data_IF_917744225215
#
_entry.id   IF_917744225215
#
_cell.length_a   1.000
_cell.length_b   1.000
_cell.length_c   1.000
_cell.angle_alpha   90.00
_cell.angle_beta   90.00
_cell.angle_gamma   90.00
#
_symmetry.space_group_name_H-M   'P 1'
#
loop_
_entity.id
_entity.type
_entity.pdbx_description
1 polymer ?
#
# COMPACT_ATOMS: atom_id res chain seq x y z
N UNK A 1 -101.39 -39.04 10.94
CA UNK A 1 -102.87 -38.22 10.48
C UNK A 1 -102.09 -36.97 10.65
N UNK A 2 -101.56 -36.45 9.40
CA UNK A 2 -101.29 -35.37 8.59
C UNK A 2 -99.70 -34.37 9.80
N UNK A 3 -99.23 -34.04 9.40
CA UNK A 3 -98.06 -32.54 8.73
C UNK A 3 -98.13 -31.65 9.75
N UNK A 4 -97.16 -31.00 9.94
CA UNK A 4 -96.16 -30.06 10.12
C UNK A 4 -95.14 -29.41 9.56
N UNK A 5 -95.01 -28.68 8.73
CA UNK A 5 -93.79 -28.30 8.59
C UNK A 5 -92.87 -27.50 9.15
N UNK A 6 -91.97 -27.50 9.94
CA UNK A 6 -90.74 -26.15 9.79
C UNK A 6 -89.42 -25.97 9.63
N UNK A 7 -88.98 -25.32 9.33
CA UNK A 7 -87.29 -24.74 8.60
C UNK A 7 -86.65 -25.12 10.03
N UNK A 8 -85.62 -25.75 9.70
CA UNK A 8 -84.41 -25.88 10.62
C UNK A 8 -83.28 -24.97 9.34
N UNK A 9 -83.20 -23.78 10.12
CA UNK A 9 -81.65 -23.25 9.72
C UNK A 9 -80.38 -23.97 9.84
N UNK A 10 -79.63 -24.08 8.87
CA UNK A 10 -78.41 -24.67 8.93
C UNK A 10 -77.26 -23.78 8.85
N UNK A 11 -76.94 -24.04 10.12
CA UNK A 11 -75.81 -22.91 10.55
C UNK A 11 -74.38 -23.17 9.90
N UNK A 12 -73.54 -22.87 9.07
CA UNK A 12 -72.50 -23.04 7.97
C UNK A 12 -71.10 -22.63 9.00
N UNK A 13 -70.63 -23.19 9.44
CA UNK A 13 -68.95 -23.11 10.40
C UNK A 13 -68.29 -22.81 9.19
N UNK A 14 -67.86 -21.25 9.10
CA UNK A 14 -66.52 -21.44 8.03
C UNK A 14 -65.31 -21.48 9.18
N UNK A 15 -64.20 -22.34 8.69
CA UNK A 15 -63.15 -22.74 9.08
C UNK A 15 -62.21 -21.53 8.18
N UNK A 16 -61.68 -20.51 9.17
CA UNK A 16 -60.92 -19.83 8.61
C UNK A 16 -59.24 -20.18 8.78
N UNK A 17 -58.88 -20.43 7.22
CA UNK A 17 -57.34 -21.52 6.93
C UNK A 17 -56.08 -19.94 7.19
N UNK A 18 -55.53 -19.77 7.91
CA UNK A 18 -54.56 -18.51 7.96
C UNK A 18 -53.66 -18.52 6.72
N UNK A 19 -53.63 -17.21 6.78
CA UNK A 19 -52.41 -17.47 4.43
C UNK A 19 -51.40 -17.42 5.38
N UNK A 20 -50.43 -18.02 4.73
CA UNK A 20 -48.94 -18.24 5.20
C UNK A 20 -48.44 -16.90 4.27
N UNK A 21 -47.99 -16.07 4.78
CA UNK A 21 -47.50 -14.88 4.63
C UNK A 21 -46.10 -15.42 4.09
N UNK A 22 -45.50 -14.97 2.82
CA UNK A 22 -44.50 -15.61 1.58
C UNK A 22 -43.72 -14.40 2.26
N UNK A 23 -42.47 -15.10 3.51
CA UNK A 23 -41.31 -14.14 3.95
C UNK A 23 -40.37 -13.48 2.00
N UNK A 24 -40.49 -12.27 2.10
CA UNK A 24 -39.42 -12.03 1.50
C UNK A 24 -38.04 -12.12 1.62
N UNK A 25 -37.02 -12.49 0.42
CA UNK A 25 -35.91 -12.98 1.26
C UNK A 25 -35.28 -11.57 1.47
N UNK A 26 -35.06 -11.37 2.67
CA UNK A 26 -34.03 -11.05 3.35
C UNK A 26 -32.38 -10.69 2.77
N UNK A 27 -31.80 -9.99 2.11
CA UNK A 27 -30.95 -9.72 1.58
C UNK A 27 -29.67 -9.72 2.60
N UNK A 28 -29.18 -10.64 3.11
CA UNK A 28 -28.12 -10.75 4.16
C UNK A 28 -27.37 -9.82 3.67
N UNK A 29 -26.67 -8.87 4.37
CA UNK A 29 -25.90 -7.76 4.81
C UNK A 29 -24.30 -8.67 4.86
N UNK A 30 -23.17 -8.26 4.16
CA UNK A 30 -22.29 -9.18 4.53
C UNK A 30 -21.65 -8.62 5.82
N UNK A 31 -22.09 -9.76 6.92
CA UNK A 31 -21.77 -9.64 8.23
C UNK A 31 -21.02 -10.42 8.79
N UNK A 32 -19.79 -10.96 9.49
CA UNK A 32 -19.14 -11.83 9.87
C UNK A 32 -19.70 -12.80 10.42
N UNK A 33 -20.14 -14.19 9.62
CA UNK A 33 -20.38 -14.77 9.89
C UNK A 33 -19.49 -16.30 11.18
N UNK A 34 -20.18 -16.50 12.07
CA UNK A 34 -19.27 -17.57 12.54
C UNK A 34 -18.31 -18.75 12.23
N UNK A 35 -19.22 -18.80 10.69
CA UNK A 35 -18.64 -19.91 9.70
C UNK A 35 -17.32 -20.24 9.10
N UNK A 36 -17.04 -19.05 9.15
CA UNK A 36 -15.87 -18.79 8.19
C UNK A 36 -14.21 -19.52 9.01
N UNK A 37 -14.00 -20.03 8.56
CA UNK A 37 -12.32 -20.81 8.78
C UNK A 37 -11.36 -19.05 9.09
N UNK A 38 -10.70 -19.65 10.07
CA UNK A 38 -9.34 -18.70 10.18
C UNK A 38 -8.61 -18.20 9.52
N UNK A 39 -8.22 -18.96 8.50
CA UNK A 39 -7.36 -18.22 7.30
C UNK A 39 -8.50 -17.59 6.29
N UNK A 40 -9.80 -17.78 5.91
CA UNK A 40 -10.96 -17.01 5.77
C UNK A 40 -10.88 -15.14 6.08
N UNK A 41 -11.28 -15.23 7.59
CA UNK A 41 -10.59 -14.00 8.49
C UNK A 41 -9.27 -13.26 7.99
N UNK A 42 -8.56 -14.44 7.86
CA UNK A 42 -7.10 -13.54 7.35
C UNK A 42 -6.76 -12.93 5.79
N UNK A 43 -7.41 -13.68 5.27
CA UNK A 43 -7.89 -13.21 4.15
C UNK A 43 -8.30 -11.74 3.99
N UNK A 44 -9.20 -11.60 4.74
CA UNK A 44 -9.98 -10.55 4.48
C UNK A 44 -9.43 -9.07 5.17
N UNK A 45 -8.54 -10.12 6.39
CA UNK A 45 -7.23 -8.41 6.93
C UNK A 45 -6.72 -8.54 5.76
N UNK A 46 -5.29 -9.88 5.14
CA UNK A 46 -5.00 -9.33 4.21
C UNK A 46 -5.52 -8.38 2.59
N UNK A 47 -6.58 -8.22 2.61
CA UNK A 47 -7.29 -8.04 2.14
C UNK A 47 -7.15 -6.19 2.12
N UNK A 48 -7.34 -6.21 3.32
CA UNK A 48 -7.42 -4.81 3.84
C UNK A 48 -6.50 -4.21 3.64
N UNK A 49 -5.11 -4.53 4.35
CA UNK A 49 -4.33 -3.76 4.83
C UNK A 49 -2.68 -4.34 3.58
N UNK A 50 -3.00 -4.77 2.80
CA UNK A 50 -2.09 -5.00 1.37
C UNK A 50 -2.05 -3.56 0.51
N UNK A 51 -3.40 -3.51 0.46
CA UNK A 51 -3.41 -1.79 -0.54
C UNK A 51 -2.73 -0.68 0.19
N UNK A 52 -1.87 -0.17 -0.61
CA UNK A 52 -1.30 1.20 0.26
C UNK A 52 -0.10 1.64 -0.86
N UNK A 53 0.42 2.73 -0.50
CA UNK A 53 1.86 3.05 -1.00
C UNK A 53 2.62 3.37 0.04
N UNK A 54 3.97 2.54 -0.29
CA UNK A 54 4.87 2.16 1.14
C UNK A 54 6.56 2.83 0.41
N UNK A 55 6.92 3.68 1.19
CA UNK A 55 8.30 4.53 0.71
C UNK A 55 9.38 3.63 2.36
N UNK A 56 11.19 3.54 1.62
CA UNK A 56 11.80 3.41 2.67
C UNK A 56 12.31 4.62 3.32
N UNK A 57 11.81 5.92 2.83
CA UNK A 57 12.86 6.99 3.07
C UNK A 57 13.49 7.37 4.48
N UNK A 58 12.80 7.20 5.46
CA UNK A 58 13.14 7.37 6.77
C UNK A 58 14.35 6.40 6.74
N UNK A 59 14.37 4.73 6.22
CA UNK A 59 15.59 4.07 6.20
C UNK A 59 17.00 4.54 5.64
N UNK A 60 16.31 5.29 4.43
CA UNK A 60 17.65 5.73 3.60
C UNK A 60 18.11 7.03 4.34
N UNK A 61 17.74 7.94 4.72
CA UNK A 61 17.64 8.95 5.45
C UNK A 61 18.49 8.94 7.18
N UNK A 62 17.97 7.57 7.69
CA UNK A 62 18.95 7.41 8.95
C UNK A 62 19.86 6.65 8.34
N UNK A 63 20.55 5.73 7.19
CA UNK A 63 21.27 5.27 6.75
C UNK A 63 22.44 6.48 6.41
N UNK A 64 22.12 7.17 6.11
CA UNK A 64 23.43 8.56 6.15
C UNK A 64 23.29 9.06 7.34
N UNK A 65 23.06 9.55 8.39
CA UNK A 65 22.71 9.71 9.31
C UNK A 65 23.50 8.98 10.49
N UNK A 66 23.04 8.01 10.70
CA UNK A 66 24.08 6.76 11.22
C UNK A 66 25.00 6.35 10.69
N UNK A 67 25.91 6.94 9.65
CA UNK A 67 26.91 6.62 9.23
C UNK A 67 27.42 5.25 8.73
N UNK A 68 26.00 4.69 7.94
CA UNK A 68 26.17 3.77 7.76
C UNK A 68 27.27 3.09 6.55
N UNK A 69 28.04 2.49 6.39
CA UNK A 69 29.09 1.81 5.10
C UNK A 69 28.28 2.05 3.83
N UNK A 70 28.66 3.06 2.70
CA UNK A 70 28.19 2.79 1.58
C UNK A 70 27.45 2.13 0.52
N UNK A 71 28.42 0.98 1.06
CA UNK A 71 28.37 -0.60 0.57
C UNK A 71 27.06 -1.35 0.92
N UNK A 72 26.91 -0.77 2.39
CA UNK A 72 25.36 -0.86 3.22
C UNK A 72 24.37 -0.54 3.02
N UNK A 73 24.68 0.68 2.77
CA UNK A 73 23.14 1.19 3.01
C UNK A 73 22.12 0.67 1.78
N UNK A 74 21.10 0.72 2.66
CA UNK A 74 20.08 0.41 1.36
C UNK A 74 19.64 1.89 0.36
N UNK A 75 19.47 0.98 -0.63
CA UNK A 75 19.13 1.79 -2.11
C UNK A 75 17.37 1.97 -1.39
N UNK A 76 16.89 3.42 -2.22
CA UNK A 76 15.97 3.67 -2.50
C UNK A 76 14.13 3.36 -2.40
N UNK A 77 13.89 2.37 -2.59
CA UNK A 77 12.84 1.89 -2.88
C UNK A 77 11.18 2.46 -2.34
N UNK A 78 10.12 2.65 -2.86
CA UNK A 78 8.98 3.14 -3.32
C UNK A 78 8.19 2.18 -4.12
N UNK A 79 6.86 1.57 -3.19
CA UNK A 79 5.87 0.16 -3.80
C UNK A 79 4.55 0.98 -3.49
N UNK A 80 3.98 0.91 -4.56
CA UNK A 80 2.41 0.87 -5.09
C UNK A 80 1.56 -0.15 -4.99
N UNK A 81 1.07 -0.50 -4.27
CA UNK A 81 -0.23 -1.81 -4.23
C UNK A 81 -1.43 -1.03 -4.02
N UNK A 82 -2.06 -1.69 -5.20
CA UNK A 82 -3.48 -1.80 -5.76
C UNK A 82 -4.19 -3.23 -5.87
N UNK A 83 -5.45 -3.29 -4.95
CA UNK A 83 -6.14 -4.49 -5.26
C UNK A 83 -6.69 -3.97 -6.66
N UNK A 84 -7.21 -5.23 -7.26
CA UNK A 84 -7.34 -5.84 -8.42
C UNK A 84 -8.73 -5.69 -8.19
N UNK A 85 -10.14 -5.26 -8.52
CA UNK A 85 -11.33 -5.73 -8.34
C UNK A 85 -12.15 -7.21 -9.29
N UNK A 86 -11.54 -7.49 -9.65
CA UNK A 86 -12.22 -8.75 -10.88
C UNK A 86 -11.24 -10.29 -10.56
N UNK A 87 -11.76 -10.88 -11.05
CA UNK A 87 -11.30 -12.43 -10.41
C UNK A 87 -10.50 -12.47 -12.03
N UNK A 88 -9.78 -12.24 -12.60
CA UNK A 88 -9.15 -12.66 -13.92
C UNK A 88 -7.61 -13.48 -13.20
N UNK A 89 -6.84 -12.30 -12.30
CA UNK A 89 -6.11 -12.91 -11.86
C UNK A 89 -5.93 -13.36 -10.34
N UNK A 90 -7.59 -14.11 -9.80
CA UNK A 90 -7.81 -14.77 -9.01
C UNK A 90 -8.73 -13.52 -7.63
N UNK A 91 -9.27 -14.56 -7.30
CA UNK A 91 -9.75 -13.52 -6.20
C UNK A 91 -9.84 -12.49 -5.23
N UNK A 92 -8.46 -12.71 -4.91
CA UNK A 92 -7.96 -12.08 -3.80
C UNK A 92 -5.83 -11.28 -4.82
N UNK A 93 -6.34 -10.63 -5.65
CA UNK A 93 -5.69 -10.35 -6.44
C UNK A 93 -4.66 -8.87 -6.61
N UNK A 94 -3.76 -8.65 -6.43
CA UNK A 94 -3.29 -7.04 -6.47
C UNK A 94 -2.07 -6.99 -7.46
N UNK A 95 -2.11 -5.53 -7.97
CA UNK A 95 -1.19 -5.20 -8.74
C UNK A 95 0.16 -4.31 -7.99
N UNK A 96 1.34 -4.71 -8.34
CA UNK A 96 2.20 -4.21 -7.23
C UNK A 96 3.46 -3.63 -8.21
N UNK A 97 3.53 -2.60 -8.04
CA UNK A 97 5.07 -1.83 -8.42
C UNK A 97 6.03 -1.18 -7.95
N UNK A 98 7.36 -1.61 -7.64
CA UNK A 98 8.43 -0.99 -7.28
C UNK A 98 9.12 -0.42 -8.19
N UNK A 99 9.44 1.01 -7.30
CA UNK A 99 9.86 2.45 -8.06
C UNK A 99 11.65 2.04 -7.28
N UNK A 100 12.83 2.04 -8.16
CA UNK A 100 14.03 2.07 -7.19
C UNK A 100 14.63 3.57 -7.60
N UNK A 101 15.49 4.18 -7.09
CA UNK A 101 16.07 5.07 -6.78
C UNK A 101 15.35 6.21 -7.31
N UNK A 102 14.12 6.61 -7.19
CA UNK A 102 13.47 7.59 -8.17
C UNK A 102 13.26 7.86 -9.36
N UNK A 103 14.03 6.54 -10.23
CA UNK A 103 14.09 6.14 -11.33
C UNK A 103 13.23 5.90 -12.29
N UNK A 104 12.80 7.03 -12.79
CA UNK A 104 11.81 5.94 -14.22
C UNK A 104 11.72 5.12 -15.01
N UNK A 105 13.21 4.46 -15.23
CA UNK A 105 13.77 3.55 -15.96
C UNK A 105 13.44 2.25 -15.02
N UNK A 106 13.55 2.31 -13.99
CA UNK A 106 13.52 1.45 -12.42
C UNK A 106 12.76 0.85 -12.05
N UNK A 107 11.46 0.23 -12.88
CA UNK A 107 10.01 -0.11 -12.37
C UNK A 107 9.90 -1.29 -12.63
N UNK A 108 9.36 -2.07 -11.44
CA UNK A 108 8.82 -3.51 -11.69
C UNK A 108 7.68 -3.46 -11.20
N UNK A 109 6.69 -4.07 -12.01
CA UNK A 109 5.47 -4.31 -12.36
C UNK A 109 5.27 -5.69 -12.09
N UNK A 110 4.25 -5.97 -10.83
CA UNK A 110 4.22 -7.79 -10.60
C UNK A 110 2.78 -7.55 -10.30
N UNK A 111 1.96 -8.63 -10.85
CA UNK A 111 0.47 -9.46 -10.11
C UNK A 111 0.95 -9.91 -9.07
N UNK A 112 0.35 -10.47 -7.33
CA UNK A 112 0.16 -10.89 -6.07
C UNK A 112 -1.10 -11.54 -6.42
N UNK A 113 -1.58 -13.21 -6.32
CA UNK A 113 -2.86 -13.66 -5.90
C UNK A 113 -2.92 -14.45 -4.97
N UNK A 114 -3.37 -14.17 -4.34
CA UNK A 114 -3.71 -15.34 -2.69
C UNK A 114 -4.71 -15.88 -2.60
N UNK A 115 -4.72 -16.94 -2.18
CA UNK A 115 -5.06 -18.23 -1.92
C UNK A 115 -4.98 -18.71 -0.60
N UNK A 116 -6.61 -19.01 -0.12
CA UNK A 116 -6.47 -19.92 1.32
C UNK A 116 -5.56 -21.16 0.95
N UNK A 117 -4.57 -21.78 1.68
CA UNK A 117 -4.01 -22.69 1.73
C UNK A 117 -4.16 -23.59 3.34
N UNK A 118 -5.56 -24.45 2.99
CA UNK A 118 -5.46 -25.42 4.45
C UNK A 118 -4.75 -26.19 4.80
N UNK A 119 -4.00 -26.83 3.84
CA UNK A 119 -2.49 -27.97 3.98
C UNK A 119 -1.75 -27.30 4.82
N UNK A 120 -1.12 -25.76 4.13
CA UNK A 120 0.11 -25.41 4.68
C UNK A 120 -0.41 -24.74 5.99
N UNK A 121 -1.97 -24.38 6.53
CA UNK A 121 -2.53 -23.46 7.41
C UNK A 121 -1.83 -21.99 7.25
N UNK A 122 -2.13 -21.57 5.94
CA UNK A 122 -1.73 -20.35 5.82
C UNK A 122 -2.00 -19.37 4.34
N UNK A 123 -2.17 -18.28 4.10
CA UNK A 123 -2.31 -17.84 2.99
C UNK A 123 -1.36 -17.70 2.02
N UNK A 124 -1.18 -18.27 0.51
CA UNK A 124 -0.60 -18.76 0.11
C UNK A 124 -0.49 -17.71 -1.51
N UNK A 125 0.76 -17.13 -1.15
CA UNK A 125 0.75 -15.53 -2.32
C UNK A 125 1.41 -16.19 -3.56
N UNK A 126 0.74 -16.51 -4.52
CA UNK A 126 1.57 -16.45 -6.32
C UNK A 126 2.07 -15.24 -6.67
N UNK A 127 3.22 -15.37 -7.16
CA UNK A 127 4.10 -14.18 -8.22
C UNK A 127 4.36 -13.83 -9.24
N UNK A 128 3.62 -12.88 -9.83
CA UNK A 128 3.30 -12.94 -11.44
C UNK A 128 4.29 -11.92 -12.11
N UNK A 129 5.27 -12.34 -13.18
CA UNK A 129 6.16 -11.72 -13.45
C UNK A 129 5.98 -11.24 -14.92
N UNK A 130 6.12 -9.61 -15.53
CA UNK A 130 5.77 -9.33 -16.71
C UNK A 130 7.05 -9.70 -17.54
N UNK A 131 7.68 -10.82 -17.47
CA UNK A 131 8.71 -11.13 -18.23
C UNK A 131 8.72 -11.59 -19.18
N UNK A 132 8.84 -10.89 -20.40
CA UNK A 132 8.74 -11.15 -21.90
C UNK A 132 7.88 -10.03 -22.35
N UNK A 133 6.98 -9.18 -21.87
CA UNK A 133 5.77 -8.61 -22.20
C UNK A 133 6.37 -7.06 -22.44
N UNK A 134 5.99 -6.46 -23.44
CA UNK A 134 5.78 -4.80 -23.24
C UNK A 134 5.69 -4.17 -21.85
N UNK A 135 6.63 -4.31 -21.13
CA UNK A 135 6.31 -3.39 -19.63
C UNK A 135 5.50 -2.19 -19.68
N UNK A 136 6.40 -1.28 -20.48
CA UNK A 136 6.00 -0.20 -20.71
C UNK A 136 4.29 0.48 -20.55
N UNK A 137 3.88 -0.79 -21.15
CA UNK A 137 2.08 -0.77 -21.10
C UNK A 137 1.22 -1.06 -20.02
N UNK A 138 2.08 -1.37 -19.29
CA UNK A 138 1.57 -1.89 -17.48
C UNK A 138 2.28 -1.09 -16.35
N UNK A 139 3.16 0.09 -16.78
CA UNK A 139 3.49 0.87 -15.68
C UNK A 139 2.26 1.81 -15.01
N UNK A 140 2.38 2.06 -13.72
CA UNK A 140 1.65 2.91 -13.14
C UNK A 140 0.16 2.46 -13.25
N UNK A 141 -0.08 0.96 -13.33
CA UNK A 141 -1.39 0.44 -13.49
C UNK A 141 -2.54 0.59 -12.28
N UNK A 142 -1.58 0.65 -10.88
CA UNK A 142 -2.49 1.24 -9.82
C UNK A 142 -3.05 2.76 -9.66
N UNK A 143 -2.67 3.63 -10.88
CA UNK A 143 -3.20 4.61 -10.99
C UNK A 143 -4.96 4.52 -11.63
N UNK A 144 -4.53 3.57 -12.64
CA UNK A 144 -5.25 2.91 -13.75
C UNK A 144 -5.41 2.03 -14.02
N UNK A 145 -6.12 0.97 -13.38
CA UNK A 145 -6.60 -0.75 -14.11
C UNK A 145 -6.85 -1.20 -14.84
N UNK A 146 -7.00 -0.34 -15.89
CA UNK A 146 -7.60 -0.12 -17.39
C UNK A 146 -6.58 -1.09 -17.66
N UNK A 147 -5.47 -0.49 -17.74
CA UNK A 147 -4.34 -1.23 -18.35
C UNK A 147 -3.76 -2.33 -18.13
N UNK A 148 -4.19 -2.96 -17.49
CA UNK A 148 -4.37 -4.63 -17.39
C UNK A 148 -5.76 -5.25 -18.22
N UNK A 149 -6.19 -4.28 -18.75
CA UNK A 149 -7.73 -4.78 -19.65
C UNK A 149 -7.41 -5.79 -21.15
N UNK A 150 -7.40 -7.22 -20.42
CA UNK A 150 -7.18 -8.09 -21.76
C UNK A 150 -5.86 -8.74 -21.42
N UNK A 151 -5.46 -8.24 -20.68
CA UNK A 151 -4.38 -9.21 -19.62
C UNK A 151 -4.71 -10.23 -18.75
N UNK A 152 -4.17 -11.42 -18.52
CA UNK A 152 -4.86 -12.83 -17.89
C UNK A 152 -3.78 -13.54 -17.35
N UNK A 153 -3.90 -14.15 -16.34
CA UNK A 153 -2.73 -14.45 -15.34
C UNK A 153 -1.90 -15.92 -16.31
N UNK A 154 -2.34 -16.55 -17.31
CA UNK A 154 -1.73 -16.94 -18.33
C UNK A 154 -0.85 -16.49 -19.24
N UNK A 155 -0.50 -15.10 -19.05
CA UNK A 155 0.36 -14.49 -20.56
C UNK A 155 1.25 -13.57 -19.13
N UNK A 156 1.31 -14.12 -18.05
CA UNK A 156 2.26 -13.28 -17.04
C UNK A 156 3.25 -14.64 -16.58
N UNK A 157 4.27 -14.57 -16.46
CA UNK A 157 5.33 -15.54 -15.82
C UNK A 157 5.27 -15.75 -14.67
N UNK A 158 4.78 -17.23 -14.11
CA UNK A 158 5.29 -17.56 -13.11
C UNK A 158 5.98 -18.48 -12.59
N UNK A 159 6.73 -18.31 -11.89
CA UNK A 159 7.97 -19.40 -11.12
C UNK A 159 7.22 -19.88 -10.44
N UNK A 160 7.46 -21.61 -10.50
CA UNK A 160 6.84 -22.22 -9.81
C UNK A 160 7.97 -22.77 -8.11
N UNK A 161 7.69 -22.91 -7.35
CA UNK A 161 8.34 -22.96 -5.79
C UNK A 161 8.47 -21.55 -5.60
N UNK A 162 8.10 -20.29 -6.07
CA UNK A 162 8.59 -19.22 -5.32
C UNK A 162 7.60 -18.46 -4.65
N UNK A 163 6.74 -19.37 -4.13
CA UNK A 163 5.10 -18.89 -3.59
C UNK A 163 5.79 -18.63 -1.90
N UNK A 164 4.94 -17.56 -1.57
CA UNK A 164 4.99 -17.17 -0.42
C UNK A 164 3.77 -17.99 0.61
N UNK A 165 4.28 -18.40 1.71
CA UNK A 165 3.36 -18.59 2.89
C UNK A 165 3.10 -17.69 4.07
N UNK A 166 2.32 -17.06 3.71
CA UNK A 166 1.68 -16.02 4.80
C UNK A 166 0.78 -16.32 6.23
N UNK A 167 1.78 -16.22 7.77
CA UNK A 167 0.84 -16.57 8.90
C UNK A 167 0.84 -15.21 9.61
N UNK A 168 -0.17 -15.16 10.57
CA UNK A 168 -0.65 -14.35 10.83
C UNK A 168 0.24 -13.92 12.07
N UNK A 169 0.52 -12.52 12.02
CA UNK A 169 1.51 -11.75 13.36
C UNK A 169 0.51 -11.14 14.29
N UNK A 170 1.28 -10.54 15.26
CA UNK A 170 0.15 -9.77 15.95
C UNK A 170 -0.09 -8.25 15.35
N UNK A 171 0.89 -8.04 14.41
CA UNK A 171 0.21 -7.00 13.65
C UNK A 171 0.64 -6.67 12.37
N UNK A 172 0.22 -8.13 11.72
CA UNK A 172 -0.21 -8.12 10.36
C UNK A 172 0.24 -9.43 9.99
N UNK A 173 1.30 -9.56 8.82
CA UNK A 173 1.60 -11.25 8.34
C UNK A 173 3.22 -11.16 7.71
N UNK A 174 3.51 -12.64 8.09
CA UNK A 174 4.91 -13.00 7.60
C UNK A 174 4.55 -13.92 6.53
N UNK A 175 5.22 -13.67 5.31
CA UNK A 175 5.03 -14.45 3.91
C UNK A 175 6.58 -14.48 3.97
N UNK A 176 7.12 -16.07 3.78
CA UNK A 176 7.94 -16.87 3.48
C UNK A 176 7.91 -17.77 2.93
N UNK A 177 9.06 -17.44 1.60
CA UNK A 177 9.22 -18.76 0.61
C UNK A 177 9.35 -20.12 1.08
N UNK A 178 8.89 -21.44 1.16
CA UNK A 178 9.29 -22.56 1.37
C UNK A 178 11.27 -23.01 1.67
N UNK A 179 11.70 -23.44 2.55
CA UNK A 179 13.24 -23.32 2.06
C UNK A 179 13.85 -23.99 1.05
N UNK A 180 14.40 -23.00 0.19
CA UNK A 180 15.23 -23.99 -1.06
C UNK A 180 14.40 -24.02 -2.30
N UNK A 181 13.11 -23.71 -2.41
CA UNK A 181 11.62 -24.05 -3.06
C UNK A 181 12.15 -23.39 -4.53
N UNK A 182 12.43 -21.53 -3.91
CA UNK A 182 12.22 -21.20 -5.46
C UNK A 182 13.85 -20.88 -6.11
N UNK A 183 13.69 -22.25 -6.82
CA UNK A 183 15.28 -22.18 -7.86
C UNK A 183 14.87 -21.97 -9.30
N UNK A 184 15.45 -20.97 -9.87
CA UNK A 184 15.77 -20.33 -11.36
C UNK A 184 17.10 -19.98 -11.46
N UNK A 185 17.57 -19.62 -12.89
CA UNK A 185 18.72 -19.64 -13.43
C UNK A 185 18.81 -18.31 -13.91
N UNK A 186 20.06 -17.63 -12.89
CA UNK A 186 20.54 -16.09 -13.01
C UNK A 186 21.94 -15.97 -13.65
N UNK A 187 22.04 -15.48 -14.80
CA UNK A 187 23.43 -15.64 -15.36
C UNK A 187 24.18 -16.70 -15.73
N UNK A 188 23.31 -17.97 -16.10
CA UNK A 188 23.44 -19.13 -16.62
C UNK A 188 24.48 -20.27 -15.64
N UNK A 189 23.95 -19.51 -13.69
CA UNK A 189 23.80 -20.24 -12.66
C UNK A 189 22.52 -20.45 -11.97
N UNK A 190 22.66 -21.66 -11.65
CA UNK A 190 21.61 -21.81 -10.96
C UNK A 190 21.54 -21.38 -9.42
N UNK A 191 20.70 -20.22 -9.23
CA UNK A 191 20.68 -20.27 -7.88
C UNK A 191 19.21 -20.25 -6.90
N UNK A 192 19.12 -20.17 -5.84
CA UNK A 192 17.46 -19.93 -4.94
C UNK A 192 17.51 -18.67 -4.51
N UNK A 193 16.03 -18.53 -4.33
CA UNK A 193 16.17 -17.33 -3.89
C UNK A 193 15.58 -17.59 -2.40
N UNK A 194 15.07 -16.68 -1.29
CA UNK A 194 14.57 -16.83 0.32
C UNK A 194 13.84 -15.40 0.07
N UNK A 195 12.93 -15.25 -0.45
CA UNK A 195 12.52 -13.59 -0.24
C UNK A 195 11.08 -13.90 0.67
N UNK A 196 10.86 -12.91 1.72
CA UNK A 196 10.38 -12.81 3.11
C UNK A 196 9.78 -11.42 2.60
N UNK A 197 8.31 -11.21 3.01
CA UNK A 197 7.41 -9.99 3.22
C UNK A 197 6.87 -10.12 4.60
N UNK A 198 6.96 -8.80 5.47
CA UNK A 198 6.27 -8.72 6.39
C UNK A 198 5.20 -7.64 6.57
N UNK A 199 4.33 -7.55 6.20
CA UNK A 199 2.82 -6.72 5.69
C UNK A 199 1.77 -6.18 7.01
N UNK A 200 2.07 -5.09 7.97
CA UNK A 200 1.34 -4.48 9.01
C UNK A 200 0.79 -3.93 8.61
N UNK A 201 -0.16 -2.43 9.36
CA UNK A 201 -1.07 -1.55 9.44
C UNK A 201 -0.18 -0.05 8.75
N UNK A 202 0.90 -0.10 9.66
CA UNK A 202 2.04 0.79 9.20
C UNK A 202 3.18 0.75 8.22
N UNK A 203 3.37 -0.91 7.94
CA UNK A 203 4.61 -0.80 7.19
C UNK A 203 4.66 -2.46 6.31
N UNK A 204 5.38 -2.07 4.96
CA UNK A 204 6.03 -3.20 4.11
C UNK A 204 7.37 -3.42 4.71
N UNK A 205 7.49 -4.91 4.81
CA UNK A 205 9.40 -4.90 5.08
C UNK A 205 9.87 -5.93 3.99
N UNK A 206 10.24 -5.98 3.24
CA UNK A 206 10.31 -6.93 2.40
C UNK A 206 11.97 -6.93 1.91
N UNK A 207 12.39 -7.91 1.41
CA UNK A 207 14.19 -8.54 0.89
C UNK A 207 14.09 -10.09 0.75
N UNK A 208 15.03 -10.48 -0.84
CA UNK A 208 15.37 -11.82 -0.84
C UNK A 208 17.00 -11.91 -0.58
N UNK A 209 17.16 -12.86 -0.30
CA UNK A 209 18.70 -14.03 -0.04
C UNK A 209 18.85 -14.51 -1.34
N UNK A 210 19.35 -14.06 -2.36
CA UNK A 210 19.79 -14.95 -3.29
C UNK A 210 21.50 -15.87 -3.10
N UNK A 211 21.22 -17.26 -2.86
CA UNK A 211 22.35 -18.10 -2.84
C UNK A 211 22.17 -18.97 -4.13
N UNK A 212 23.66 -19.59 -4.42
CA UNK A 212 23.84 -20.43 -5.54
C UNK A 212 23.45 -21.75 -4.72
N UNK A 213 23.06 -22.70 -5.94
CA UNK A 213 22.66 -24.11 -5.39
C UNK A 213 23.87 -24.38 -5.00
N UNK A 214 24.99 -24.53 -5.63
CA UNK A 214 26.19 -25.20 -5.62
C UNK A 214 26.94 -25.07 -4.56
N UNK A 215 26.88 -24.33 -3.88
CA UNK A 215 27.86 -23.77 -2.84
C UNK A 215 27.65 -22.64 -1.50
N UNK A 216 26.23 -22.64 -1.72
CA UNK A 216 25.42 -21.88 -1.21
C UNK A 216 26.04 -20.30 -0.83
N UNK A 217 26.87 -19.81 -1.55
CA UNK A 217 26.93 -18.79 -1.36
C UNK A 217 26.47 -17.96 -1.75
N UNK A 218 26.09 -16.54 -1.37
CA UNK A 218 24.79 -15.41 -1.61
C UNK A 218 25.63 -15.06 -2.81
N UNK A 219 24.82 -14.39 -4.09
CA UNK A 219 25.33 -13.91 -4.76
C UNK A 219 24.55 -12.29 -5.00
N UNK A 220 23.47 -12.36 -4.26
CA UNK A 220 22.89 -10.56 -4.77
C UNK A 220 23.84 -9.50 -3.96
N UNK A 221 24.15 -8.24 -4.33
CA UNK A 221 24.94 -7.42 -4.11
C UNK A 221 23.95 -6.44 -2.54
N UNK A 222 22.08 -6.73 -2.41
CA UNK A 222 21.62 -5.37 -1.77
C UNK A 222 22.33 -6.15 -0.23
N UNK A 223 21.37 -5.27 1.14
CA UNK A 223 22.29 -5.08 2.55
C UNK A 223 21.59 -6.24 2.79
N UNK A 224 22.20 -6.73 3.64
CA UNK A 224 21.86 -8.77 4.80
C UNK A 224 20.24 -8.16 5.26
N UNK A 225 19.77 -7.15 4.94
CA UNK A 225 18.38 -6.55 5.90
C UNK A 225 17.41 -6.25 4.90
N UNK A 226 16.02 -6.15 5.49
CA UNK A 226 15.47 -5.75 5.15
C UNK A 226 14.94 -4.55 4.40
N UNK A 227 14.57 -4.40 3.32
CA UNK A 227 13.87 -2.65 2.96
C UNK A 227 12.64 -2.17 3.69
N UNK A 228 13.25 -1.43 4.87
CA UNK A 228 11.61 -1.20 5.31
C UNK A 228 11.33 0.01 5.26
N UNK A 229 9.99 -0.51 4.66
CA UNK A 229 9.01 0.84 3.93
C UNK A 229 7.86 1.03 4.78
N UNK A 230 7.84 2.24 4.99
CA UNK A 230 6.77 2.85 6.12
C UNK A 230 5.31 3.28 5.31
N UNK A 231 4.38 2.75 5.90
CA UNK A 231 2.77 3.12 4.46
C UNK A 231 2.87 4.68 4.87
N UNK A 232 3.28 5.22 3.19
CA UNK A 232 2.30 6.67 3.02
C UNK A 232 1.07 7.23 3.44
N UNK A 233 0.67 8.05 3.81
CA UNK A 233 -0.35 8.98 3.50
C UNK A 233 -0.19 10.07 2.61
N UNK A 234 -1.48 10.07 1.94
CA UNK A 234 -1.51 11.21 1.20
C UNK A 234 -2.35 12.62 1.78
N UNK A 235 -1.59 13.55 1.51
CA UNK A 235 -1.86 14.82 2.00
C UNK A 235 -2.32 15.84 0.92
N UNK A 236 -3.38 16.77 0.94
CA UNK A 236 -3.74 17.64 -0.28
C UNK A 236 -3.26 18.79 0.61
N UNK A 237 -2.08 19.58 -0.33
CA UNK A 237 -1.11 20.67 0.83
C UNK A 237 -1.40 21.98 -0.29
N UNK A 238 -1.38 23.17 0.04
CA UNK A 238 -1.39 24.25 -0.22
C UNK A 238 -0.51 25.61 0.14
N UNK A 239 0.75 26.48 -0.67
CA UNK A 239 1.30 27.18 -0.30
C UNK A 239 0.83 28.39 -0.75
N UNK A 240 0.84 29.40 -0.11
CA UNK A 240 0.92 31.16 -0.59
C UNK A 240 2.39 31.76 -0.16
N UNK A 241 3.12 32.47 -1.41
CA UNK A 241 4.17 33.00 -0.89
C UNK A 241 4.09 34.82 -1.11
N UNK A 242 4.12 35.20 0.10
CA UNK A 242 3.81 36.96 -0.40
C UNK A 242 2.75 37.25 -0.07
N UNK A 243 2.02 38.54 0.25
CA UNK A 243 0.79 39.47 0.51
C UNK A 243 0.29 39.99 -1.03
N UNK A 244 -1.10 40.10 -0.61
CA UNK A 244 -1.81 40.73 -1.11
C UNK A 244 -2.22 39.83 -2.86
N UNK A 245 -2.74 40.52 -3.71
CA UNK A 245 -3.45 39.61 -4.77
C UNK A 245 -2.68 38.80 -5.99
N UNK A 246 -1.49 39.59 -5.97
CA UNK A 246 -0.47 38.84 -6.66
C UNK A 246 0.55 37.86 -6.51
N UNK A 247 0.35 37.30 -5.05
CA UNK A 247 1.16 36.84 -4.72
C UNK A 247 1.44 35.11 -5.05
N UNK A 248 2.14 34.69 -5.24
CA UNK A 248 2.18 33.52 -6.02
C UNK A 248 1.14 32.40 -5.05
N UNK A 249 0.39 31.23 -5.66
CA UNK A 249 -0.29 30.54 -4.48
C UNK A 249 -0.83 28.91 -5.40
N UNK A 250 -0.35 28.17 -4.63
CA UNK A 250 -0.32 27.10 -4.94
C UNK A 250 -1.47 25.88 -4.28
N UNK A 251 -2.02 25.61 -4.83
CA UNK A 251 -3.14 24.62 -4.02
C UNK A 251 -3.26 23.28 -4.50
N UNK A 252 -4.05 22.58 -4.00
CA UNK A 252 -4.05 20.88 -4.62
C UNK A 252 -2.59 19.89 -4.54
N UNK A 253 -1.17 20.78 -3.85
CA UNK A 253 -0.78 19.84 -4.10
C UNK A 253 -0.52 18.42 -3.09
N UNK A 254 -0.46 17.26 -4.04
CA UNK A 254 -0.23 16.13 -3.70
C UNK A 254 0.73 15.35 -3.19
N UNK A 255 0.57 15.63 -1.58
CA UNK A 255 2.29 15.05 -1.11
C UNK A 255 1.92 14.10 -0.22
N UNK A 256 2.64 12.56 -0.30
CA UNK A 256 2.70 11.33 0.95
C UNK A 256 3.59 12.18 2.02
N UNK A 257 3.61 11.70 3.04
CA UNK A 257 4.09 11.69 4.28
C UNK A 257 5.30 10.63 4.76
N UNK A 258 6.00 10.24 3.46
CA UNK A 258 7.15 9.50 3.57
C UNK A 258 8.50 10.06 2.78
N UNK A 259 8.30 11.53 3.05
CA UNK A 259 9.14 12.29 2.45
C UNK A 259 9.49 12.94 1.32
N UNK A 260 7.55 12.97 0.44
CA UNK A 260 7.36 13.61 -0.48
C UNK A 260 7.79 15.11 -0.18
N UNK A 261 7.80 15.61 -1.93
CA UNK A 261 7.62 17.30 -1.93
C UNK A 261 7.19 17.22 -2.76
N UNK A 262 6.46 18.70 -2.99
CA UNK A 262 6.17 19.47 -4.27
C UNK A 262 7.22 20.55 -4.47
N UNK A 263 8.05 20.57 -5.68
CA UNK A 263 8.59 21.46 -6.22
C UNK A 263 7.78 22.77 -6.93
N UNK A 264 7.91 24.18 -6.97
CA UNK A 264 7.10 25.39 -7.47
C UNK A 264 8.01 26.22 -7.99
N UNK A 265 8.05 26.28 -9.17
CA UNK A 265 8.58 27.20 -9.97
C UNK A 265 8.83 28.29 -9.02
N UNK A 266 9.72 29.12 -8.73
CA UNK A 266 9.71 30.59 -7.81
C UNK A 266 10.55 31.46 -8.44
N UNK A 267 10.81 31.93 -9.43
CA UNK A 267 12.13 32.41 -9.98
C UNK A 267 12.37 33.65 -9.40
N UNK A 268 13.97 33.88 -9.51
CA UNK A 268 13.99 35.25 -8.96
C UNK A 268 14.68 36.17 -9.77
N UNK A 269 15.46 37.17 -10.12
CA UNK A 269 16.08 38.54 -10.64
C UNK A 269 17.63 37.36 -10.94
N UNK A 270 18.10 36.89 -9.71
CA UNK A 270 19.33 36.20 -9.19
C UNK A 270 19.10 34.72 -9.97
N UNK A 271 18.16 34.14 -10.04
CA UNK A 271 17.76 32.62 -10.14
C UNK A 271 16.15 32.81 -11.00
N UNK A 272 16.66 32.28 -12.10
CA UNK A 272 15.62 32.06 -13.46
C UNK A 272 14.95 30.98 -12.99
N UNK A 273 15.77 29.73 -12.96
CA UNK A 273 15.37 28.17 -11.88
C UNK A 273 15.29 28.30 -10.73
N UNK A 274 15.12 28.65 -9.80
CA UNK A 274 14.74 28.79 -8.52
C UNK A 274 13.26 28.18 -8.44
N UNK A 275 13.27 27.00 -7.46
CA UNK A 275 12.17 26.14 -7.13
C UNK A 275 12.12 26.61 -5.04
N UNK A 276 11.13 26.72 -5.06
CA UNK A 276 10.72 25.81 -3.49
C UNK A 276 10.07 24.83 -3.53
N UNK A 277 10.05 24.39 -2.30
CA UNK A 277 9.79 22.73 -1.85
C UNK A 277 8.67 23.01 -1.19
N UNK A 278 7.46 22.39 -1.00
CA UNK A 278 7.16 22.27 0.16
C UNK A 278 7.11 20.57 0.00
N UNK A 279 8.00 19.91 1.43
CA UNK A 279 8.39 19.00 2.02
C UNK A 279 7.41 18.44 2.92
N UNK A 280 6.99 17.42 3.27
CA UNK A 280 6.40 16.80 4.40
C UNK A 280 6.90 15.37 4.53
N UNK A 281 7.07 14.86 6.08
CA UNK A 281 8.11 14.11 6.71
C UNK A 281 7.66 13.27 7.85
N UNK A 282 7.60 12.05 7.80
CA UNK A 282 6.65 11.76 9.26
C UNK A 282 7.77 10.78 9.69
N UNK A 283 8.59 11.33 10.72
CA UNK A 283 9.64 10.68 11.47
C UNK A 283 9.62 9.78 12.09
N UNK A 284 10.29 8.55 12.13
CA UNK A 284 10.50 7.48 12.97
C UNK A 284 11.37 7.63 13.44
N UNK A 285 11.45 8.23 14.49
CA UNK A 285 12.88 8.58 15.45
C UNK A 285 12.84 7.84 16.53
N UNK A 286 12.32 5.99 16.23
CA UNK A 286 12.78 5.46 16.92
C UNK A 286 13.65 4.81 16.84
N UNK A 287 14.06 4.90 15.18
CA UNK A 287 15.24 4.24 14.42
C UNK A 287 16.64 5.15 14.73
N UNK A 288 16.53 6.32 15.38
CA UNK A 288 17.87 6.78 16.08
C UNK A 288 17.78 6.78 17.49
N UNK A 289 17.04 6.38 18.31
CA UNK A 289 16.97 6.20 20.05
C UNK A 289 17.64 4.79 20.11
N UNK A 290 18.42 5.97 21.33
CA UNK A 290 19.58 4.91 22.21
C UNK A 290 19.19 5.22 23.46
N UNK A 291 20.11 3.75 24.35
CA UNK A 291 19.51 4.17 26.00
C UNK A 291 19.76 5.69 26.54
N UNK A 292 20.56 6.96 25.86
CA UNK A 292 20.34 8.16 26.85
C UNK A 292 20.00 9.44 25.71
N UNK A 293 19.30 8.82 24.89
CA UNK A 293 18.84 9.79 23.57
C UNK A 293 17.54 9.54 23.30
N UNK A 294 16.03 9.87 23.56
CA UNK A 294 15.14 9.13 23.19
C UNK A 294 14.21 10.87 22.48
N UNK A 295 13.67 10.37 21.28
CA UNK A 295 13.07 11.49 20.44
C UNK A 295 11.79 10.78 19.93
N UNK A 296 10.63 11.45 20.40
CA UNK A 296 9.13 11.02 19.62
C UNK A 296 9.28 11.14 17.96
N UNK A 297 8.46 10.37 17.60
CA UNK A 297 7.79 10.66 16.20
C UNK A 297 7.40 11.75 15.69
N UNK A 298 7.52 12.73 14.69
CA UNK A 298 7.21 13.61 14.45
C UNK A 298 6.27 13.65 12.85
N UNK A 299 5.48 14.39 12.73
CA UNK A 299 5.23 15.09 11.89
C UNK A 299 5.56 16.17 11.27
N UNK A 300 6.42 16.67 10.24
CA UNK A 300 7.63 17.23 10.06
C UNK A 300 7.03 17.88 8.45
N UNK A 301 6.47 19.77 8.35
CA UNK A 301 6.58 20.05 7.33
C UNK A 301 7.79 21.12 6.73
N UNK A 302 8.44 20.95 6.09
CA UNK A 302 9.48 22.07 5.64
C UNK A 302 9.39 22.73 4.20
N UNK A 303 9.99 24.18 3.97
CA UNK A 303 9.90 24.73 3.04
C UNK A 303 11.35 24.68 2.42
N UNK A 304 11.81 24.14 1.78
CA UNK A 304 12.94 23.84 0.85
C UNK A 304 13.16 24.73 -0.06
N UNK A 305 14.46 25.43 -1.19
CA UNK A 305 14.64 26.03 -2.33
C UNK A 305 15.89 25.12 -2.33
N UNK A 306 16.08 25.01 -3.82
CA UNK A 306 16.69 24.70 -5.05
C UNK A 306 16.78 25.48 -5.73
N UNK A 307 18.01 25.80 -6.87
CA UNK A 307 18.20 26.28 -8.42
C UNK A 307 19.38 25.44 -8.51
N UNK A 308 20.24 25.62 -9.77
CA UNK A 308 21.03 24.67 -10.41
C UNK A 308 22.54 25.38 -10.11
N UNK A 309 23.07 24.23 -9.36
CA UNK A 309 24.31 24.70 -9.34
C UNK A 309 24.20 24.58 -7.25
N UNK A 310 23.18 24.52 -6.72
CA UNK A 310 22.58 25.05 -5.66
C UNK A 310 22.25 23.24 -5.17
N UNK A 311 23.09 22.30 -3.54
CA UNK A 311 21.93 21.40 -3.24
C UNK A 311 20.73 22.20 -2.56
N UNK A 312 19.56 20.96 -2.39
CA UNK A 312 18.57 21.16 -1.52
C UNK A 312 19.14 22.18 -0.27
N UNK A 313 18.60 23.27 0.45
CA UNK A 313 18.45 23.67 1.43
C UNK A 313 16.81 23.95 1.77
N UNK A 314 17.20 23.28 3.18
CA UNK A 314 15.76 23.31 3.75
C UNK A 314 16.07 25.38 4.91
N UNK A 315 15.14 26.03 4.20
CA UNK A 315 14.87 27.37 4.62
C UNK A 315 14.12 27.16 6.64
N UNK A 316 13.20 26.91 6.75
CA UNK A 316 12.33 26.21 7.76
C UNK A 316 11.75 25.34 7.85
N UNK A 317 11.15 25.02 9.15
CA UNK A 317 10.12 23.42 9.29
C UNK A 317 9.61 24.01 10.61
N UNK A 318 8.21 22.91 10.60
CA UNK A 318 7.53 23.60 11.75
C UNK A 318 7.54 21.56 12.04
N UNK A 319 6.95 21.16 12.70
CA UNK A 319 6.51 19.69 13.27
C UNK A 319 5.14 19.66 14.23
N UNK A 320 4.36 18.62 13.95
CA UNK A 320 3.26 18.12 15.30
C UNK A 320 3.72 16.79 15.43
N UNK A 321 2.43 16.21 15.96
CA UNK A 321 2.66 14.64 16.44
C UNK A 321 2.31 14.05 15.17
N UNK A 322 3.20 12.73 15.15
CA UNK A 322 3.34 12.07 13.75
C UNK A 322 1.74 11.43 13.60
N UNK A 323 0.73 11.38 13.80
CA UNK A 323 -0.51 10.68 13.31
C UNK A 323 -1.41 12.23 13.38
N UNK A 324 -0.96 13.35 13.27
CA UNK A 324 -1.39 14.64 12.89
C UNK A 324 -2.16 14.46 11.87
N UNK A 325 -3.37 15.02 11.14
CA UNK A 325 -4.03 14.60 9.71
C UNK A 325 -4.39 16.39 9.30
N UNK A 326 -3.36 17.16 9.82
CA UNK A 326 -2.96 18.76 9.48
C UNK A 326 -1.59 18.95 10.28
N UNK A 327 -1.25 19.73 9.34
CA UNK A 327 -0.34 20.76 9.53
C UNK A 327 0.49 22.00 8.97
N UNK A 328 0.90 23.00 9.66
CA UNK A 328 0.86 24.24 8.66
C UNK A 328 1.71 24.97 9.52
N UNK A 329 2.16 26.10 8.68
CA UNK A 329 3.10 27.13 8.87
C UNK A 329 2.42 28.38 8.24
N UNK A 330 2.56 29.55 9.51
CA UNK A 330 1.72 30.75 8.56
C UNK A 330 2.96 31.78 9.74
N UNK A 331 4.08 32.37 8.73
CA UNK A 331 4.66 33.78 8.94
C UNK A 331 4.49 34.96 8.34
N UNK A 332 3.08 35.09 8.15
CA UNK A 332 2.57 36.01 7.64
C UNK A 332 2.91 36.45 5.86
N UNK A 333 4.36 36.47 5.50
CA UNK A 333 4.72 36.73 4.19
C UNK A 333 4.72 35.30 3.44
N UNK A 334 4.63 34.16 4.23
CA UNK A 334 4.15 32.51 4.02
C UNK A 334 3.29 32.13 4.51
N UNK A 335 2.53 31.41 3.84
CA UNK A 335 1.51 30.25 4.61
C UNK A 335 1.93 29.14 4.00
N UNK A 336 1.69 27.33 4.67
CA UNK A 336 1.77 26.50 4.05
C UNK A 336 0.76 26.04 4.95
N UNK A 337 -0.42 24.78 4.62
CA UNK A 337 -1.04 24.23 4.91
C UNK A 337 -1.30 23.03 4.11
N UNK A 338 -1.01 21.42 5.30
CA UNK A 338 -1.41 20.21 4.66
C UNK A 338 -2.78 19.89 5.60
N UNK A 339 -3.47 19.13 4.61
CA UNK A 339 -4.59 18.30 5.24
C UNK A 339 -4.49 16.60 4.44
N UNK A 340 -4.85 15.82 5.45
CA UNK A 340 -4.59 14.46 5.09
C UNK A 340 -5.85 14.73 4.20
N UNK A 341 -5.59 13.76 2.96
CA UNK A 341 -6.45 13.54 1.89
C UNK A 341 -7.47 12.39 2.57
N UNK A 342 -8.74 12.43 2.55
CA UNK A 342 -9.24 11.15 2.70
C UNK A 342 -9.27 10.06 2.04
N UNK A 343 -8.72 8.83 2.63
CA UNK A 343 -8.60 7.49 1.74
C UNK A 343 -9.69 7.62 1.12
N UNK A 344 -9.69 7.32 -0.65
CA UNK A 344 -10.77 7.07 -1.39
C UNK A 344 -11.62 6.18 -0.75
N UNK A 345 -12.52 6.18 -0.10
CA UNK A 345 -13.56 5.24 0.27
C UNK A 345 -13.59 3.88 -0.53
N UNK A 346 -12.91 2.40 0.13
CA UNK A 346 -13.59 1.60 -0.51
C UNK A 346 -15.41 1.76 -0.94
N UNK A 347 -15.45 2.28 -2.06
CA UNK A 347 -16.93 1.55 -1.80
C UNK A 347 -17.53 0.23 -1.03
N UNK A 348 -18.30 0.91 -0.37
CA UNK A 348 -19.29 -0.13 0.66
C UNK A 348 -20.16 -1.06 -0.37
N UNK A 349 -20.24 -0.85 -1.71
CA UNK A 349 -21.31 -1.84 -2.23
C UNK A 349 -20.56 -2.70 -3.26
N UNK A 350 -19.79 -3.08 -2.89
CA UNK A 350 -19.33 -4.44 -3.37
C UNK A 350 -19.01 -5.51 -2.61
#
# INVERSE_FOLDING_TARGET
>A
MRYFMSLGLALSVLVATPAMAQQTPVTKKPGWSSDQSPLQRDMMVMNAIMPGTYNNYEQTYFNKRLDIPADQRHRHIHTEIRKIPDARFGEHAFYVQDYWDDDPSKQQPRIYSFFVDEIEGALRMESYYFTGLDRAAYLNAHDDLKKLDGLTKDKLNYVKGCDLYFTRTVDGFHGKMKPRACVYEEKSEKVYADFQIMIGNKSLWKGDIIRRVKDNKQVNSEPKHLYKQNRARWFTCSLTLGEGADAPRFKGLNIMDQGGTAWLPVPTPEHSDREVGLHIRNVDWAMNNSKTAFTNDVFSLYLDERWKGQERRHIMYTWSKADSERLGINLLYMQAYCVLKEAAKPNPQL
#
